data_IF_366784146875
#
_entry.id   IF_366784146875
#
_cell.length_a   1.000
_cell.length_b   1.000
_cell.length_c   1.000
_cell.angle_alpha   90.00
_cell.angle_beta   90.00
_cell.angle_gamma   90.00
#
_symmetry.space_group_name_H-M   'P 1'
#
loop_
_entity.id
_entity.type
_entity.pdbx_description
1 polymer ?
#
# COMPACT_ATOMS: atom_id res chain seq x y z
N UNK A 1 -6.50 5.69 -22.42
CA UNK A 1 -7.33 5.51 -21.96
C UNK A 1 -7.64 5.24 -20.44
N UNK A 2 -8.43 5.88 -19.82
CA UNK A 2 -8.69 5.92 -18.59
C UNK A 2 -9.81 5.12 -18.31
N UNK A 3 -9.40 3.98 -17.64
CA UNK A 3 -10.86 3.29 -16.57
C UNK A 3 -11.51 3.82 -15.81
N UNK A 4 -12.82 3.10 -15.68
CA UNK A 4 -13.73 4.07 -14.94
C UNK A 4 -13.78 3.62 -13.41
N UNK A 5 -14.62 4.05 -12.77
CA UNK A 5 -14.41 3.57 -11.04
C UNK A 5 -14.78 1.98 -11.02
N UNK A 6 -15.93 1.44 -11.90
CA UNK A 6 -16.24 0.47 -11.81
C UNK A 6 -15.35 -0.98 -12.30
N UNK A 7 -14.34 -0.07 -13.92
CA UNK A 7 -13.35 -1.23 -14.08
C UNK A 7 -11.98 -1.32 -12.86
N UNK A 8 -12.23 -0.19 -12.09
CA UNK A 8 -10.95 -0.34 -11.44
C UNK A 8 -11.04 -1.04 -10.07
N UNK A 9 -12.60 -1.19 -9.76
CA UNK A 9 -13.08 -1.98 -8.65
C UNK A 9 -12.89 -3.10 -9.31
N UNK A 10 -12.98 -3.67 -10.33
CA UNK A 10 -13.11 -4.85 -10.56
C UNK A 10 -11.69 -5.58 -11.11
N UNK A 11 -11.03 -4.72 -11.42
CA UNK A 11 -9.27 -4.83 -11.24
C UNK A 11 -8.88 -5.38 -10.22
N UNK A 12 -9.37 -4.75 -9.06
CA UNK A 12 -8.62 -4.74 -8.00
C UNK A 12 -9.43 -6.04 -7.07
N UNK A 13 -10.60 -6.39 -7.28
CA UNK A 13 -11.12 -7.22 -6.87
C UNK A 13 -10.12 -8.46 -7.39
N UNK A 14 -10.11 -8.90 -8.82
CA UNK A 14 -9.34 -10.08 -9.57
C UNK A 14 -7.67 -10.18 -8.99
N UNK A 15 -7.06 -8.93 -8.39
CA UNK A 15 -6.06 -9.12 -8.35
C UNK A 15 -5.26 -8.78 -6.80
N UNK A 16 -6.05 -7.91 -5.81
CA UNK A 16 -5.52 -7.55 -4.33
C UNK A 16 -5.59 -9.20 -3.47
N UNK A 17 -4.42 -8.51 -2.72
CA UNK A 17 -4.10 -10.05 -1.75
C UNK A 17 -4.25 -9.08 -0.51
N UNK A 18 -5.03 -9.99 0.61
CA UNK A 18 -5.00 -9.07 2.14
C UNK A 18 -4.08 -9.88 2.70
N UNK A 19 -2.82 -9.23 3.36
CA UNK A 19 -2.05 -9.23 4.45
C UNK A 19 -2.03 -8.94 5.77
N UNK A 20 -2.50 -10.04 6.78
CA UNK A 20 -2.25 -9.81 8.43
C UNK A 20 -1.09 -9.89 8.35
N UNK A 21 -0.26 -8.78 9.04
CA UNK A 21 1.13 -8.68 9.05
C UNK A 21 1.40 -8.88 10.75
N UNK A 22 1.91 -9.87 11.81
CA UNK A 22 1.73 -9.86 13.11
C UNK A 22 3.04 -8.38 13.00
N UNK A 23 3.13 -8.18 14.18
CA UNK A 23 4.23 -6.73 14.48
C UNK A 23 3.86 -6.32 16.07
N UNK A 24 4.59 -6.44 16.53
CA UNK A 24 4.88 -5.70 18.10
C UNK A 24 3.71 -6.08 19.02
N UNK A 25 3.18 -7.11 18.54
CA UNK A 25 1.84 -7.71 19.55
C UNK A 25 0.86 -7.33 18.74
N UNK A 26 0.73 -6.93 17.79
CA UNK A 26 -0.83 -6.76 16.96
C UNK A 26 -0.18 -6.91 15.68
N UNK A 27 -1.68 -6.56 14.74
CA UNK A 27 -1.68 -7.09 13.15
C UNK A 27 -1.98 -6.25 12.62
N UNK A 28 -0.94 -5.78 11.38
CA UNK A 28 -1.33 -4.74 10.11
C UNK A 28 -1.73 -5.82 9.21
N UNK A 29 -3.37 -4.91 9.01
CA UNK A 29 -4.20 -5.11 7.40
C UNK A 29 -3.60 -4.61 7.09
N UNK A 30 -3.08 -5.20 5.66
CA UNK A 30 -2.69 -4.39 4.13
C UNK A 30 -3.00 -5.31 3.19
N UNK A 31 -3.58 -3.85 2.25
CA UNK A 31 -4.07 -4.45 0.93
C UNK A 31 -2.78 -4.70 -0.01
N UNK A 32 -2.44 -5.66 -0.69
CA UNK A 32 -1.27 -5.65 -2.09
C UNK A 32 -2.01 -5.72 -3.81
N UNK A 33 -1.60 -4.81 -4.33
CA UNK A 33 -2.27 -4.84 -5.23
C UNK A 33 -0.84 -5.55 -6.32
N UNK A 34 -0.78 -6.58 -6.63
CA UNK A 34 0.69 -7.21 -7.54
C UNK A 34 0.49 -6.07 -8.72
N UNK A 35 2.19 -6.25 -9.67
CA UNK A 35 2.07 -5.59 -10.70
C UNK A 35 1.47 -6.74 -11.61
N UNK A 36 0.47 -6.46 -12.60
CA UNK A 36 0.31 -7.38 -13.72
C UNK A 36 0.55 -6.81 -15.01
N UNK A 37 0.86 -7.23 -16.12
CA UNK A 37 0.75 -6.72 -17.42
C UNK A 37 -0.64 -7.48 -18.19
N UNK A 38 -1.19 -6.24 -19.19
CA UNK A 38 -1.50 -5.39 -19.01
C UNK A 38 -2.10 -4.85 -17.49
N UNK A 39 -1.22 -3.67 -16.53
CA UNK A 39 -2.26 -3.35 -15.39
C UNK A 39 -2.56 -2.17 -15.13
N UNK A 40 -3.36 -1.66 -14.62
CA UNK A 40 -4.12 -0.44 -14.05
C UNK A 40 -3.49 0.80 -13.99
N UNK A 41 -4.03 1.79 -14.96
CA UNK A 41 -3.64 3.13 -15.20
C UNK A 41 -3.87 3.96 -13.82
N UNK A 42 -4.48 3.73 -12.81
CA UNK A 42 -4.43 4.24 -11.58
C UNK A 42 -4.55 3.34 -10.35
N UNK A 43 -3.32 2.37 -9.99
CA UNK A 43 -3.13 1.05 -9.35
C UNK A 43 -3.97 2.20 -7.78
N UNK A 44 -3.43 3.05 -7.26
CA UNK A 44 -3.54 3.63 -6.31
C UNK A 44 -5.36 3.76 -5.79
N UNK A 45 -5.38 4.30 -6.94
CA UNK A 45 -7.03 5.11 -7.27
C UNK A 45 -7.91 3.41 -6.92
N UNK A 46 -7.60 2.70 -7.58
CA UNK A 46 -7.93 0.93 -7.97
C UNK A 46 -7.99 0.53 -6.60
N UNK A 47 -7.16 0.23 -5.64
CA UNK A 47 -7.38 -0.13 -4.51
C UNK A 47 -8.03 0.73 -3.08
N UNK A 48 -8.08 2.10 -3.64
CA UNK A 48 -9.25 3.04 -2.71
C UNK A 48 -10.52 2.63 -3.39
N UNK A 49 -10.98 2.53 -4.53
CA UNK A 49 -12.39 2.35 -5.06
C UNK A 49 -12.84 1.08 -4.92
N UNK A 50 -11.99 -0.06 -3.92
CA UNK A 50 -12.62 -1.50 -4.00
C UNK A 50 -12.61 -1.25 -2.19
N UNK A 51 -11.83 -0.82 -1.87
CA UNK A 51 -11.57 -0.90 -0.31
C UNK A 51 -13.66 0.07 0.20
N UNK A 52 -13.75 0.97 -0.33
CA UNK A 52 -14.71 1.71 -0.53
C UNK A 52 -16.13 0.80 -0.76
N UNK A 53 -16.14 0.30 -1.75
CA UNK A 53 -16.70 -0.65 -2.68
C UNK A 53 -17.05 -1.78 -1.52
N UNK A 54 -16.01 -2.80 -0.95
CA UNK A 54 -16.16 -3.45 -0.17
C UNK A 54 -16.19 -3.31 1.52
N UNK A 55 -16.81 -2.10 1.58
CA UNK A 55 -16.97 -2.05 3.17
C UNK A 55 -15.91 -1.91 4.06
N UNK A 56 -14.05 -2.01 3.52
CA UNK A 56 -13.06 -2.38 4.46
C UNK A 56 -12.45 -0.79 5.04
N UNK A 57 -13.34 -0.04 4.51
CA UNK A 57 -12.13 1.44 5.68
C UNK A 57 -11.64 1.27 6.99
N UNK A 58 -12.58 0.57 7.75
CA UNK A 58 -11.72 0.82 8.94
C UNK A 58 -10.94 -0.62 9.52
N UNK A 59 -10.89 -1.71 8.37
CA UNK A 59 -10.24 -2.63 8.97
C UNK A 59 -8.45 -2.37 8.19
N UNK A 60 -8.67 -2.10 6.81
CA UNK A 60 -7.55 -1.54 6.19
C UNK A 60 -7.03 -0.66 6.66
N UNK A 61 -5.19 -0.85 6.86
CA UNK A 61 -4.81 0.31 7.36
C UNK A 61 -3.53 0.93 6.64
N UNK A 62 -3.11 -0.30 5.61
CA UNK A 62 -2.09 0.02 4.41
C UNK A 62 -2.48 -0.58 3.33
N UNK A 63 -2.33 0.51 2.29
CA UNK A 63 -2.16 -0.31 0.93
C UNK A 63 -0.69 -0.23 -0.08
N UNK A 64 -0.71 -1.52 -0.84
CA UNK A 64 0.55 -1.36 -1.52
C UNK A 64 0.44 -1.63 -2.85
N UNK A 65 0.80 -0.91 -3.73
CA UNK A 65 0.55 -0.66 -5.26
C UNK A 65 1.70 -0.89 -6.07
N UNK A 66 1.40 -0.66 -7.82
CA UNK A 66 2.69 -0.78 -8.19
C UNK A 66 3.00 0.78 -8.57
N UNK A 67 3.98 1.08 -8.72
CA UNK A 67 4.58 2.42 -8.74
C UNK A 67 4.89 2.80 -10.58
N UNK A 68 3.95 3.48 -10.91
CA UNK A 68 3.90 3.74 -12.34
C UNK A 68 5.03 4.26 -12.92
N UNK A 69 5.92 4.53 -12.47
CA UNK A 69 7.14 5.49 -12.69
C UNK A 69 8.63 4.50 -12.83
N UNK A 70 8.40 3.13 -12.21
CA UNK A 70 9.06 1.83 -11.67
C UNK A 70 9.04 0.77 -11.47
N UNK A 71 9.80 0.15 -11.14
CA UNK A 71 9.77 -1.57 -11.28
C UNK A 71 8.90 -1.65 -9.71
N UNK A 72 9.16 -0.86 -8.73
CA UNK A 72 8.59 -1.07 -7.60
C UNK A 72 7.56 -1.01 -6.90
N UNK A 73 7.26 -0.26 -5.95
CA UNK A 73 6.03 -0.08 -5.46
C UNK A 73 5.93 0.97 -4.75
N UNK A 74 4.56 1.84 -4.34
CA UNK A 74 4.16 2.78 -3.59
C UNK A 74 3.58 1.96 -2.34
N UNK A 75 3.68 2.80 -0.91
CA UNK A 75 3.08 2.16 0.10
C UNK A 75 2.91 3.44 0.95
N UNK A 76 1.36 3.57 1.21
CA UNK A 76 0.72 4.16 1.73
C UNK A 76 -0.39 3.78 2.83
N UNK A 77 -0.38 4.55 3.94
CA UNK A 77 -1.35 4.68 4.91
C UNK A 77 -3.22 4.94 4.15
N UNK A 78 -3.70 3.94 4.71
CA UNK A 78 -5.21 4.48 4.10
C UNK A 78 -5.70 4.91 4.98
N UNK A 79 -6.50 6.49 4.39
CA UNK A 79 -7.40 7.69 4.70
C UNK A 79 -6.55 8.16 6.18
N UNK A 80 -4.88 8.38 6.11
CA UNK A 80 -4.13 9.25 7.31
C UNK A 80 -4.13 8.25 8.22
N UNK A 81 -4.34 6.96 8.71
CA UNK A 81 -4.45 5.83 9.41
C UNK A 81 -3.32 6.51 10.71
N UNK A 82 -3.62 6.73 11.85
CA UNK A 82 -2.24 7.30 12.49
C UNK A 82 -1.26 6.29 13.20
N UNK A 83 -1.19 5.57 12.78
CA UNK A 83 -0.50 3.81 13.22
C UNK A 83 0.64 4.39 12.53
N UNK A 84 0.84 4.76 11.29
CA UNK A 84 1.87 4.73 10.76
C UNK A 84 2.62 6.00 10.09
N UNK A 85 3.70 5.96 9.84
CA UNK A 85 4.80 7.19 9.36
C UNK A 85 5.54 6.48 8.79
N UNK A 86 5.98 6.56 6.83
CA UNK A 86 6.57 6.12 5.90
C UNK A 86 7.62 7.04 5.69
N UNK A 87 7.67 8.04 6.56
CA UNK A 87 8.76 8.83 6.78
C UNK A 87 10.10 8.09 8.03
N UNK A 88 9.45 7.18 8.26
CA UNK A 88 10.25 6.46 9.42
C UNK A 88 11.53 5.78 8.63
N UNK A 89 10.62 5.03 7.04
CA UNK A 89 11.89 4.38 6.29
C UNK A 89 12.35 5.15 5.49
N UNK A 90 12.35 6.32 5.32
CA UNK A 90 13.89 7.02 3.99
C UNK A 90 14.54 6.65 4.34
N UNK A 91 15.49 6.42 5.47
CA UNK A 91 16.67 6.18 5.30
C UNK A 91 16.85 4.79 4.85
N UNK A 92 16.10 3.78 4.82
CA UNK A 92 16.50 2.44 3.77
C UNK A 92 16.60 2.33 2.63
N UNK A 93 18.28 1.59 2.15
CA UNK A 93 18.77 1.63 0.58
C UNK A 93 17.46 1.46 -0.54
N UNK A 94 16.38 0.99 0.00
CA UNK A 94 15.33 1.07 -1.67
C UNK A 94 14.09 1.56 -1.64
N UNK A 95 14.31 2.44 -0.32
CA UNK A 95 13.60 3.53 -0.38
C UNK A 95 13.91 4.83 -1.13
N UNK A 96 13.79 5.00 -2.23
CA UNK A 96 13.63 6.12 -3.18
C UNK A 96 13.20 7.68 -3.05
N UNK A 97 11.73 7.57 -2.16
CA UNK A 97 11.32 8.78 -1.33
C UNK A 97 9.79 8.22 -0.49
N UNK A 98 10.05 8.99 0.21
CA UNK A 98 8.85 9.14 1.44
C UNK A 98 8.33 10.67 1.79
N UNK A 99 7.57 10.76 1.77
CA UNK A 99 6.49 12.23 1.87
C UNK A 99 6.80 12.70 3.31
N UNK A 100 7.62 13.74 3.28
CA UNK A 100 7.61 14.35 4.74
C UNK A 100 7.12 14.40 5.39
N UNK A 101 5.47 14.15 5.08
CA UNK A 101 3.94 13.96 6.38
C UNK A 101 3.74 12.66 6.19
N UNK A 102 4.30 11.62 6.05
CA UNK A 102 4.87 10.25 5.76
C UNK A 102 3.35 9.42 5.69
N UNK A 103 2.24 10.05 4.65
CA UNK A 103 1.71 9.63 4.36
C UNK A 103 1.79 8.58 3.40
N UNK A 104 2.75 8.44 2.68
CA UNK A 104 3.46 7.23 1.75
C UNK A 104 4.63 7.18 1.47
N UNK A 105 5.46 6.47 1.40
CA UNK A 105 6.63 5.93 0.12
C UNK A 105 6.74 5.51 -0.55
N UNK A 106 7.63 5.27 -1.68
CA UNK A 106 8.37 4.53 -2.75
C UNK A 106 9.56 3.83 -2.55
N UNK A 107 9.43 2.53 -2.78
CA UNK A 107 10.29 1.39 -2.83
C UNK A 107 11.11 0.86 -4.41
N UNK A 108 12.19 0.47 -4.37
CA UNK A 108 12.31 -0.30 -5.61
C UNK A 108 12.42 -1.60 -5.19
N UNK A 109 11.26 -2.34 -3.85
CA UNK A 109 11.47 -3.44 -3.46
C UNK A 109 10.35 -4.51 -3.93
N UNK A 110 10.80 -4.86 -4.77
CA UNK A 110 9.63 -6.21 -5.12
C UNK A 110 9.06 -7.18 -4.45
N UNK A 111 9.65 -8.01 -3.72
CA UNK A 111 9.76 -9.38 -2.75
C UNK A 111 8.66 -9.02 -1.96
N UNK A 112 7.73 -9.58 -1.71
CA UNK A 112 6.63 -8.83 -0.64
C UNK A 112 6.92 -9.45 0.88
N UNK A 113 7.56 -10.20 1.31
CA UNK A 113 8.53 -10.02 2.30
C UNK A 113 9.46 -8.64 3.01
N UNK A 114 9.77 -8.46 1.65
CA UNK A 114 10.58 -7.05 1.92
C UNK A 114 9.39 -5.71 2.09
N UNK A 115 8.33 -5.62 1.54
CA UNK A 115 7.36 -4.91 1.21
C UNK A 115 6.33 -4.77 2.87
N UNK A 116 6.58 -6.09 3.64
CA UNK A 116 5.90 -5.94 4.72
C UNK A 116 6.45 -5.58 5.71
N UNK A 117 7.84 -5.93 5.52
CA UNK A 117 9.68 -5.36 6.38
C UNK A 117 8.61 -3.82 6.34
N UNK A 118 8.94 -3.02 5.66
CA UNK A 118 8.99 -1.85 5.46
C UNK A 118 7.54 -1.37 6.14
N UNK A 119 6.71 -1.71 5.79
CA UNK A 119 5.32 -1.47 6.46
C UNK A 119 5.52 -1.51 7.79
N UNK A 120 6.22 -2.45 8.59
CA UNK A 120 6.39 -2.92 9.95
C UNK A 120 7.18 -2.03 10.48
N UNK A 121 7.84 -1.42 9.73
CA UNK A 121 8.95 -0.23 10.34
C UNK A 121 8.19 0.99 9.92
N UNK A 122 6.97 1.33 9.44
CA UNK A 122 6.85 2.95 9.11
C UNK A 122 5.50 2.63 10.53
N UNK A 123 5.08 1.69 11.56
CA UNK A 123 4.25 1.60 12.36
C UNK A 123 5.47 2.89 13.56
N UNK A 124 4.21 3.69 13.88
CA UNK A 124 4.25 4.45 15.25
C UNK A 124 3.88 3.82 16.55
N UNK A 125 4.99 3.63 17.18
CA UNK A 125 4.21 3.27 18.58
C UNK A 125 3.57 4.16 19.10
N UNK A 126 2.31 3.56 19.92
CA UNK A 126 0.95 4.27 20.47
C UNK A 126 1.53 3.66 22.06
N UNK A 127 1.90 4.55 22.58
CA UNK A 127 2.27 4.25 24.07
C UNK A 127 1.25 5.54 24.99
#
# INVERSE_FOLDING_TARGET
HLHTARERIAFAAAHVERWSIPHAGETIEALFLPRTDPGNDEPSTAVGNYIRSEGLGEVIQVIVYPDRRGEGYGIGRYEDHPRFDFSRVQQEPDVHFAHKSGFMCKTTATDPDRLRALIAGAQVDVT
#
